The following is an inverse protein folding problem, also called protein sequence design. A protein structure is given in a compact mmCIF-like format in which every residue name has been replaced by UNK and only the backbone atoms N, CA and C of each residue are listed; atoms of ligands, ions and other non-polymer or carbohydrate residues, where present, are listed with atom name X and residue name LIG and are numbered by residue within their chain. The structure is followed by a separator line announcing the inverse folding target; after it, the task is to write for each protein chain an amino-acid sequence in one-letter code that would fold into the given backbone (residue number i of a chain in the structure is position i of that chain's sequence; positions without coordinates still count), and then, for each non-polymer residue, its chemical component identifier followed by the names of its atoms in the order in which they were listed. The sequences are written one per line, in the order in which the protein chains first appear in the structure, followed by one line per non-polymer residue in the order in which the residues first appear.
data_IF_032515362486
#
_entry.id   IF_032515362486
#
_cell.length_a   1.000
_cell.length_b   1.000
_cell.length_c   1.000
_cell.angle_alpha   90.00
_cell.angle_beta   90.00
_cell.angle_gamma   90.00
#
_symmetry.space_group_name_H-M   'P 1'
#
loop_
_entity.id
_entity.type
_entity.pdbx_description
1 polymer ?
#
# COMPACT_ATOMS: atom_id res chain seq x y z
N UNK A 1 20.01 -21.00 -9.87
CA UNK A 1 20.15 -19.74 -10.16
C UNK A 1 19.98 -18.32 -9.46
N UNK A 2 19.04 -18.40 -9.04
CA UNK A 2 18.53 -17.44 -8.09
C UNK A 2 19.38 -17.47 -6.87
N UNK A 3 20.36 -18.45 -6.45
CA UNK A 3 20.91 -18.15 -5.09
C UNK A 3 22.35 -17.72 -5.68
N UNK A 4 22.87 -17.00 -7.11
CA UNK A 4 23.22 -16.10 -6.87
C UNK A 4 23.66 -14.43 -6.78
N UNK A 5 21.88 -13.75 -6.78
CA UNK A 5 21.79 -13.18 -7.04
C UNK A 5 21.08 -12.58 -5.58
N UNK A 6 21.75 -12.61 -4.08
CA UNK A 6 20.43 -12.53 -2.70
C UNK A 6 20.15 -11.46 -2.82
N UNK A 7 20.60 -10.31 -4.04
CA UNK A 7 20.00 -8.75 -3.52
C UNK A 7 18.49 -8.60 -4.41
N UNK A 8 18.86 -9.44 -5.83
CA UNK A 8 17.49 -9.35 -6.49
C UNK A 8 16.06 -10.80 -5.72
N UNK A 9 16.82 -11.57 -4.91
CA UNK A 9 16.48 -12.47 -4.28
C UNK A 9 15.37 -11.66 -3.21
N UNK A 10 16.08 -10.63 -2.50
CA UNK A 10 15.31 -10.07 -1.48
C UNK A 10 14.42 -9.41 -1.85
N UNK A 11 14.18 -7.93 -3.51
CA UNK A 11 13.78 -7.78 -3.58
C UNK A 11 12.46 -8.90 -3.73
N UNK A 12 12.54 -9.85 -4.68
CA UNK A 12 11.38 -11.10 -4.93
C UNK A 12 10.60 -11.17 -4.09
N UNK A 13 11.20 -11.56 -2.73
CA UNK A 13 10.26 -12.05 -1.45
C UNK A 13 9.50 -11.22 -1.19
N UNK A 14 9.06 -9.36 -1.54
CA UNK A 14 8.24 -8.86 -0.91
C UNK A 14 7.59 -8.49 -1.92
N UNK A 15 7.53 -9.35 -3.38
CA UNK A 15 6.71 -8.83 -4.19
C UNK A 15 5.59 -9.50 -4.10
N UNK A 16 4.35 -8.79 -4.11
CA UNK A 16 2.67 -9.35 -3.70
C UNK A 16 2.04 -9.91 -5.00
N UNK A 17 1.53 -10.75 -4.73
CA UNK A 17 0.58 -11.06 -5.60
C UNK A 17 -0.78 -10.79 -6.01
N UNK A 18 -1.61 -9.79 -5.12
CA UNK A 18 -2.55 -8.92 -5.11
C UNK A 18 -2.28 -7.61 -4.95
N UNK A 19 -2.93 -6.57 -5.53
CA UNK A 19 -2.55 -5.34 -5.67
C UNK A 19 -4.22 -4.71 -5.60
N UNK A 20 -3.12 -3.34 -4.45
CA UNK A 20 -4.67 -2.44 -4.55
C UNK A 20 -4.91 -1.46 -5.25
N UNK A 21 -3.72 -1.18 -5.85
CA UNK A 21 -3.68 0.34 -7.36
C UNK A 21 -2.65 -0.24 -7.90
N UNK A 22 -2.72 0.45 -9.57
CA UNK A 22 -2.16 0.35 -10.28
C UNK A 22 -2.07 1.68 -11.01
N UNK A 23 -0.86 2.50 -11.38
CA UNK A 23 -0.77 3.74 -11.56
C UNK A 23 0.58 3.76 -12.96
N UNK A 24 0.28 3.97 -13.85
CA UNK A 24 0.56 4.30 -15.25
C UNK A 24 1.00 5.40 -14.69
N UNK A 25 2.76 5.46 -14.36
CA UNK A 25 3.37 6.71 -14.38
C UNK A 25 4.25 7.48 -15.48
N UNK A 26 4.40 6.63 -16.80
CA UNK A 26 4.77 6.99 -17.97
C UNK A 26 4.80 5.61 -19.22
N UNK A 27 5.16 6.05 -20.05
CA UNK A 27 5.33 5.14 -21.36
C UNK A 27 4.57 5.33 -22.83
N UNK A 28 5.45 4.64 -23.37
CA UNK A 28 4.98 5.11 -25.24
C UNK A 28 5.13 3.68 -25.78
N UNK A 29 3.78 3.36 -26.33
CA UNK A 29 3.86 1.98 -26.95
C UNK A 29 4.99 1.85 -27.62
N UNK A 30 5.14 0.16 -27.60
CA UNK A 30 6.63 -0.06 -28.45
C UNK A 30 8.33 0.03 -27.97
N UNK A 31 8.23 1.66 -26.83
CA UNK A 31 9.39 1.54 -26.73
C UNK A 31 9.87 1.40 -25.32
N UNK A 32 8.70 2.03 -24.47
CA UNK A 32 8.99 1.85 -22.84
C UNK A 32 8.14 2.05 -21.98
N UNK A 33 7.98 1.10 -20.34
CA UNK A 33 6.49 1.69 -19.71
C UNK A 33 7.29 1.68 -18.04
N UNK A 34 6.82 2.79 -17.55
CA UNK A 34 6.90 2.75 -15.85
C UNK A 34 6.12 2.72 -15.17
N UNK A 35 5.75 1.96 -14.22
CA UNK A 35 4.46 1.30 -13.57
C UNK A 35 4.41 1.46 -12.00
N UNK A 36 3.73 2.25 -11.27
CA UNK A 36 3.49 2.13 -9.92
C UNK A 36 2.42 1.43 -9.30
N UNK A 37 2.79 -0.05 -8.31
CA UNK A 37 1.76 -0.31 -8.30
C UNK A 37 1.53 -0.90 -6.25
N UNK A 38 0.73 -0.47 -5.67
CA UNK A 38 0.05 -0.49 -4.35
C UNK A 38 -0.14 -1.88 -3.78
N UNK A 39 0.50 -2.25 -2.84
CA UNK A 39 0.15 -3.34 -1.77
C UNK A 39 -0.02 -2.68 -0.36
N UNK A 40 -0.83 -3.22 0.50
CA UNK A 40 -1.23 -2.30 1.83
C UNK A 40 -0.35 -0.89 1.60
N UNK A 41 0.39 -0.75 2.09
CA UNK A 41 1.53 0.60 2.80
C UNK A 41 3.09 0.65 1.54
N UNK A 42 3.01 -0.53 1.20
CA UNK A 42 4.21 -0.52 0.42
C UNK A 42 3.69 -0.16 -1.72
N UNK A 43 5.18 0.65 -2.11
CA UNK A 43 4.67 0.73 -3.44
C UNK A 43 5.92 0.11 -4.34
N UNK A 44 5.24 -0.52 -5.34
CA UNK A 44 6.93 -0.99 -6.27
C UNK A 44 6.56 -0.27 -7.79
N UNK A 45 7.69 -0.29 -8.09
CA UNK A 45 7.43 0.31 -9.39
C UNK A 45 8.43 -0.26 -10.46
N UNK A 46 8.35 -0.52 -11.50
CA UNK A 46 9.00 -1.04 -12.45
C UNK A 46 8.91 -0.01 -13.84
N UNK A 47 10.09 -0.35 -14.05
CA UNK A 47 10.26 0.71 -15.53
C UNK A 47 11.45 0.03 -16.55
N UNK A 48 10.90 -0.46 -17.74
CA UNK A 48 11.63 -1.17 -18.58
C UNK A 48 11.47 -0.43 -19.55
N UNK A 49 12.64 -0.66 -20.76
CA UNK A 49 12.42 -0.17 -22.08
C UNK A 49 12.75 -1.10 -23.23
N UNK A 50 12.44 -0.42 -24.59
CA UNK A 50 12.86 -2.13 -25.90
C UNK A 50 14.60 -1.96 -25.72
N UNK A 51 14.78 -1.61 -27.36
CA UNK A 51 16.43 -2.16 -27.70
C UNK A 51 17.10 -0.47 -28.22
N UNK A 52 16.54 0.16 -26.74
CA UNK A 52 16.84 2.04 -27.11
C UNK A 52 17.38 2.15 -25.41
N UNK A 53 18.58 2.32 -25.32
CA UNK A 53 19.41 3.00 -24.15
C UNK A 53 18.20 4.48 -23.80
N UNK A 54 18.09 4.84 -22.84
CA UNK A 54 16.85 5.92 -22.18
C UNK A 54 17.40 6.55 -20.85
N UNK A 55 16.73 7.33 -20.47
CA UNK A 55 17.40 7.74 -19.03
C UNK A 55 15.53 7.93 -18.91
N UNK A 56 14.92 7.35 -17.96
CA UNK A 56 13.50 7.14 -17.22
C UNK A 56 13.36 7.67 -16.23
N UNK A 57 12.63 9.02 -15.90
CA UNK A 57 12.40 9.21 -15.11
C UNK A 57 11.01 9.09 -13.92
N UNK A 58 10.89 8.76 -12.90
CA UNK A 58 9.55 8.77 -11.50
C UNK A 58 9.83 9.94 -10.95
N UNK A 59 8.83 10.50 -10.86
CA UNK A 59 8.12 11.65 -9.76
C UNK A 59 7.70 10.18 -8.77
N UNK A 60 8.15 10.92 -7.41
CA UNK A 60 7.22 10.14 -6.10
C UNK A 60 5.79 11.25 -5.69
N UNK A 61 5.22 11.72 -6.63
CA UNK A 61 4.37 12.74 -6.09
C UNK A 61 2.91 11.89 -5.78
N UNK A 62 2.67 10.81 -6.00
CA UNK A 62 1.89 10.35 -5.48
C UNK A 62 2.12 9.20 -4.15
N UNK A 63 3.00 9.22 -3.51
CA UNK A 63 3.23 9.13 -2.53
C UNK A 63 2.28 9.88 -1.29
N UNK A 64 2.10 9.63 0.00
CA UNK A 64 1.86 10.54 0.90
C UNK A 64 2.87 11.49 1.38
N UNK A 65 2.15 12.59 0.96
CA UNK A 65 3.21 13.98 1.61
C UNK A 65 3.53 13.81 3.24
N UNK A 66 3.07 13.30 3.92
CA UNK A 66 3.41 13.32 5.61
C UNK A 66 4.34 11.99 5.89
N UNK A 67 4.14 11.25 5.03
CA UNK A 67 4.86 10.17 5.19
C UNK A 67 6.47 10.02 4.64
N UNK A 68 7.46 9.68 5.39
CA UNK A 68 8.99 9.43 4.83
C UNK A 68 9.03 7.55 4.44
N UNK A 69 9.92 7.76 3.24
CA UNK A 69 10.00 6.36 2.67
C UNK A 69 11.04 5.98 2.56
N UNK A 70 11.75 4.36 2.96
CA UNK A 70 12.67 4.04 2.28
C UNK A 70 12.40 3.38 0.77
N UNK A 71 13.03 3.74 -0.23
CA UNK A 71 13.25 3.17 -1.39
C UNK A 71 13.90 1.98 -1.89
N UNK A 72 14.25 0.72 -1.63
CA UNK A 72 14.66 -0.33 -2.69
C UNK A 72 14.93 -0.62 -3.85
N UNK A 73 16.07 -0.45 -4.46
CA UNK A 73 16.23 0.02 -5.52
C UNK A 73 17.19 -1.05 -6.45
N UNK A 74 16.59 -1.67 -7.19
CA UNK A 74 17.88 -2.29 -8.44
C UNK A 74 17.65 -1.61 -9.87
N UNK A 75 18.80 -1.36 -10.26
CA UNK A 75 18.47 -0.66 -11.87
C UNK A 75 20.25 -1.40 -12.52
N UNK A 76 19.64 -0.80 -13.71
CA UNK A 76 20.96 -1.30 -14.72
C UNK A 76 22.20 -0.48 -14.64
N UNK A 77 23.45 -1.37 -15.02
CA UNK A 77 24.40 -0.65 -15.44
C UNK A 77 24.85 -0.57 -16.89
N UNK A 78 24.58 0.56 -17.37
CA UNK A 78 24.57 0.63 -18.99
C UNK A 78 26.25 0.28 -19.47
N UNK A 79 27.08 0.65 -18.50
CA UNK A 79 28.39 0.36 -19.24
C UNK A 79 28.56 -0.80 -19.42
N UNK A 80 28.08 -1.71 -18.55
CA UNK A 80 28.73 -2.92 -18.38
C UNK A 80 27.40 -3.84 -19.45
N UNK A 81 25.90 -3.28 -19.45
CA UNK A 81 24.84 -3.62 -20.06
C UNK A 81 25.38 -4.06 -21.99
N UNK A 82 25.71 -2.78 -22.04
CA UNK A 82 25.67 -2.37 -23.55
C UNK A 82 27.06 -2.98 -24.04
N UNK A 83 28.22 -3.18 -23.14
CA UNK A 83 29.30 -3.80 -23.84
C UNK A 83 29.23 -5.16 -24.66
N UNK A 84 28.80 -5.19 -25.99
CA UNK A 84 29.22 -6.00 -27.17
C UNK A 84 30.29 -6.12 -27.64
N UNK A 85 31.61 -5.40 -26.95
CA UNK A 85 32.63 -6.04 -27.55
C UNK A 85 33.44 -6.78 -26.62
N UNK A 86 32.83 -7.59 -25.70
CA UNK A 86 33.24 -8.99 -25.57
C UNK A 86 31.82 -9.97 -25.72
N UNK A 87 31.99 -10.84 -26.05
CA UNK A 87 30.98 -12.08 -25.92
C UNK A 87 30.76 -12.24 -24.41
N UNK A 88 31.53 -11.23 -23.24
CA UNK A 88 31.22 -11.42 -21.84
C UNK A 88 30.39 -10.25 -21.69
N UNK A 89 29.83 -9.50 -22.17
CA UNK A 89 29.05 -8.50 -21.60
C UNK A 89 27.87 -9.00 -20.61
N UNK A 90 28.05 -8.40 -18.96
CA UNK A 90 27.05 -9.29 -18.12
C UNK A 90 25.96 -8.52 -18.67
N UNK A 91 24.99 -8.97 -19.04
CA UNK A 91 23.14 -8.41 -19.20
C UNK A 91 22.72 -8.75 -17.76
N UNK A 92 23.71 -9.09 -16.77
CA UNK A 92 22.90 -9.32 -15.66
C UNK A 92 23.10 -8.70 -14.72
N UNK A 93 24.37 -7.32 -15.05
CA UNK A 93 25.25 -6.29 -13.80
C UNK A 93 23.84 -5.03 -13.58
N UNK A 94 23.73 -5.42 -12.45
CA UNK A 94 22.41 -4.33 -11.61
C UNK A 94 23.53 -4.04 -10.37
N UNK A 95 22.77 -2.63 -10.33
CA UNK A 95 23.54 -2.17 -8.75
C UNK A 95 22.26 -1.92 -7.86
N UNK A 96 22.22 -2.26 -6.96
CA UNK A 96 21.08 -2.25 -5.77
C UNK A 96 21.89 -1.82 -4.65
N UNK A 97 20.73 -0.47 -3.97
CA UNK A 97 21.12 0.17 -3.10
C UNK A 97 19.69 0.93 -2.41
N UNK A 98 19.54 1.08 -1.10
CA UNK A 98 18.66 1.71 -0.51
C UNK A 98 19.02 3.52 -0.48
N UNK A 99 17.90 4.57 -1.01
CA UNK A 99 17.41 5.55 -0.61
C UNK A 99 16.41 6.08 0.29
N UNK A 100 16.42 7.66 0.92
CA UNK A 100 15.25 8.25 1.42
C UNK A 100 14.47 8.78 -0.01
N UNK A 101 13.17 8.71 0.12
CA UNK A 101 12.51 9.41 -0.72
C UNK A 101 11.18 10.08 0.10
N UNK A 102 10.45 10.48 -0.53
CA UNK A 102 9.29 11.27 0.12
C UNK A 102 8.39 11.70 -1.07
N UNK A 103 6.92 12.72 -1.14
CA UNK A 103 6.31 13.08 -2.63
C UNK A 103 6.75 13.80 -3.18
N UNK A 104 7.99 14.68 -2.96
CA UNK A 104 8.90 15.28 -3.44
C UNK A 104 9.80 15.28 -4.26
N UNK A 105 10.36 13.88 -4.19
CA UNK A 105 11.21 13.43 -4.55
C UNK A 105 11.04 13.03 -6.32
N UNK A 106 12.42 13.36 -6.98
CA UNK A 106 12.31 12.95 -8.22
C UNK A 106 13.92 12.18 -8.81
N UNK A 107 13.79 10.57 -9.13
CA UNK A 107 14.38 10.03 -9.82
C UNK A 107 14.55 10.03 -11.18
N UNK A 108 15.83 9.74 -11.89
CA UNK A 108 16.17 9.59 -13.06
C UNK A 108 17.16 8.40 -13.47
N UNK A 109 16.43 6.99 -14.00
CA UNK A 109 17.40 6.10 -14.21
C UNK A 109 18.17 5.92 -15.53
N UNK A 110 18.89 5.56 -15.90
CA UNK A 110 19.49 5.45 -17.20
C UNK A 110 19.55 3.40 -16.98
N UNK A 111 18.69 3.67 -18.45
CA UNK A 111 18.70 1.90 -18.88
C UNK A 111 18.73 1.16 -19.83
N UNK A 112 19.81 0.47 -20.39
CA UNK A 112 20.62 -0.08 -21.14
C UNK A 112 19.74 -0.17 -22.36
N UNK A 113 19.97 -1.09 -23.45
CA UNK A 113 19.03 -2.03 -24.04
C UNK A 113 18.29 -2.70 -24.03
N UNK A 114 17.24 -3.20 -23.44
CA UNK A 114 15.89 -4.11 -23.21
C UNK A 114 16.56 -4.09 -21.84
N UNK A 115 17.00 -3.44 -21.09
CA UNK A 115 17.42 -3.17 -19.57
C UNK A 115 16.16 -2.06 -18.82
N UNK A 116 16.19 -1.89 -17.75
CA UNK A 116 15.14 -1.68 -16.55
C UNK A 116 15.70 -1.47 -15.49
N UNK A 117 14.84 -1.01 -14.45
CA UNK A 117 14.72 -0.95 -12.89
C UNK A 117 13.59 -1.58 -12.05
N UNK A 118 13.91 -1.78 -11.01
CA UNK A 118 12.67 -2.11 -9.75
C UNK A 118 12.64 -1.13 -8.85
N UNK A 119 11.95 -0.68 -7.93
CA UNK A 119 11.62 -0.27 -6.64
C UNK A 119 10.67 -0.50 -5.54
N UNK A 120 11.14 -1.27 -4.55
CA UNK A 120 10.24 -1.50 -3.44
C UNK A 120 10.50 0.03 -2.78
N UNK A 121 9.42 0.47 -2.26
CA UNK A 121 8.82 1.46 -1.45
C UNK A 121 8.29 0.93 -0.13
N UNK A 122 8.73 1.72 0.68
CA UNK A 122 7.91 0.86 2.24
C UNK A 122 8.24 1.88 2.83
N UNK A 123 7.04 2.83 3.78
CA UNK A 123 7.27 3.60 4.99
C UNK A 123 8.70 3.08 6.21
N UNK A 124 9.40 4.05 6.29
CA UNK A 124 10.30 4.28 6.76
C UNK A 124 10.59 3.63 8.37
N UNK A 125 11.07 2.74 8.81
CA UNK A 125 10.78 1.75 9.94
C UNK A 125 11.08 2.94 11.03
N UNK A 126 12.48 3.70 10.67
CA UNK A 126 12.80 5.12 12.41
C UNK A 126 12.35 5.93 11.51
N UNK A 127 11.43 6.56 10.92
CA UNK A 127 10.56 7.71 10.73
C UNK A 127 9.84 7.92 12.29
N UNK A 128 10.70 8.25 13.08
CA UNK A 128 10.43 9.07 14.52
C UNK A 128 10.07 10.43 14.22
N UNK A 129 9.95 10.99 12.79
CA UNK A 129 9.36 12.31 12.60
C UNK A 129 8.07 12.36 13.22
N UNK A 130 8.20 13.66 14.11
CA UNK A 130 7.01 13.86 13.79
C UNK A 130 5.41 13.66 13.13
N UNK A 131 4.98 12.58 13.10
CA UNK A 131 3.77 12.25 12.72
C UNK A 131 3.22 13.93 13.24
N UNK A 132 2.50 14.19 12.46
CA UNK A 132 1.12 14.98 12.83
C UNK A 132 0.53 13.72 12.93
N UNK A 133 0.34 13.68 14.34
CA UNK A 133 -0.49 12.60 15.07
C UNK A 133 -1.77 12.51 14.54
N UNK A 134 -1.75 11.90 13.38
CA UNK A 134 -2.21 10.30 12.80
C UNK A 134 -2.07 9.78 14.40
N UNK A 135 -2.74 10.36 15.13
CA UNK A 135 -3.44 9.09 16.43
C UNK A 135 -4.07 8.31 15.09
N UNK A 136 -3.98 7.04 14.62
CA UNK A 136 -4.70 6.14 14.48
C UNK A 136 -5.55 5.54 15.93
N UNK A 137 -6.47 6.55 16.39
CA UNK A 137 -7.42 6.01 17.03
C UNK A 137 -8.40 5.65 16.42
N UNK A 138 -8.60 4.27 16.28
CA UNK A 138 -8.99 3.59 15.57
C UNK A 138 -10.21 3.39 16.15
N UNK A 139 -11.19 3.33 15.01
CA UNK A 139 -13.07 2.97 16.00
C UNK A 139 -12.79 1.83 16.45
N UNK A 140 -13.45 1.76 18.00
CA UNK A 140 -12.93 0.53 18.32
C UNK A 140 -14.90 -0.09 18.25
N UNK A 141 -14.53 -1.28 18.15
CA UNK A 141 -16.33 -1.90 17.70
C UNK A 141 -15.97 -2.96 18.77
N UNK A 142 -17.10 -3.35 19.87
CA UNK A 142 -16.96 -4.31 20.56
C UNK A 142 -18.88 -4.85 20.89
N UNK A 143 -19.18 -6.30 20.82
CA UNK A 143 -20.13 -6.47 21.35
C UNK A 143 -20.45 -7.10 22.98
N UNK A 144 -21.55 -6.50 23.96
CA UNK A 144 -21.12 -6.75 24.86
C UNK A 144 -22.47 -7.43 25.57
N UNK A 145 -22.13 -9.30 25.97
CA UNK A 145 -23.57 -9.68 25.84
C UNK A 145 -24.45 -9.94 26.98
N UNK A 146 -23.93 -9.11 27.81
CA UNK A 146 -25.10 -8.50 29.22
C UNK A 146 -25.89 -7.54 28.74
N UNK A 147 -25.35 -6.62 27.65
CA UNK A 147 -26.62 -5.59 27.09
C UNK A 147 -27.04 -6.17 26.23
N UNK A 148 -26.80 -7.33 25.39
CA UNK A 148 -27.12 -7.44 24.44
C UNK A 148 -26.96 -6.24 23.38
N UNK A 149 -25.81 -5.53 23.14
CA UNK A 149 -25.77 -4.35 22.28
C UNK A 149 -24.17 -4.01 22.01
N UNK A 150 -23.72 -3.74 20.94
CA UNK A 150 -23.14 -3.30 19.99
C UNK A 150 -22.47 -2.03 20.87
N UNK A 151 -21.58 -2.02 21.04
CA UNK A 151 -20.41 -0.66 20.94
C UNK A 151 -19.49 0.19 20.01
N UNK A 152 -19.81 1.03 19.49
CA UNK A 152 -18.85 1.54 18.76
C UNK A 152 -18.39 3.32 19.26
N UNK A 153 -17.16 2.87 19.54
CA UNK A 153 -16.02 4.32 20.31
C UNK A 153 -15.35 4.70 19.03
N UNK A 154 -16.12 6.04 18.66
CA UNK A 154 -15.25 6.76 17.52
C UNK A 154 -14.30 7.70 18.44
N UNK A 155 -12.84 7.67 17.53
CA UNK A 155 -12.10 8.60 17.86
C UNK A 155 -12.26 10.08 18.25
N UNK A 156 -11.75 10.66 19.61
CA UNK A 156 -12.36 12.28 19.55
C UNK A 156 -11.82 12.91 18.71
N UNK A 157 -11.69 13.46 17.61
CA UNK A 157 -11.77 14.00 16.21
C UNK A 157 -12.72 13.99 15.55
N UNK A 158 -13.51 13.04 15.53
CA UNK A 158 -14.84 12.14 14.92
C UNK A 158 -15.76 12.28 15.63
N UNK A 159 -16.62 13.54 14.87
CA UNK A 159 -17.99 13.58 15.62
C UNK A 159 -19.70 12.95 15.14
N UNK A 160 -19.15 12.48 14.03
CA UNK A 160 -20.19 11.53 13.40
C UNK A 160 -19.54 10.26 12.23
N UNK A 161 -20.75 9.39 12.72
CA UNK A 161 -20.43 8.25 11.40
C UNK A 161 -21.64 7.15 11.42
N UNK A 162 -21.43 7.16 9.40
CA UNK A 162 -22.70 5.84 9.57
C UNK A 162 -21.95 4.54 9.58
N UNK A 163 -22.99 3.97 10.40
CA UNK A 163 -22.85 2.69 10.92
C UNK A 163 -23.89 1.58 10.21
N UNK A 164 -23.32 1.06 9.57
CA UNK A 164 -24.10 -0.24 9.05
C UNK A 164 -23.66 -1.67 9.84
N UNK A 165 -25.00 -2.66 9.70
CA UNK A 165 -24.76 -4.19 10.18
C UNK A 165 -25.31 -4.60 8.87
N UNK A 166 -24.55 -5.76 8.88
CA UNK A 166 -24.64 -7.26 7.76
C UNK A 166 -24.71 -8.21 8.33
N UNK A 167 -25.20 -9.05 7.84
CA UNK A 167 -24.96 -10.45 8.29
C UNK A 167 -24.16 -11.07 7.41
N UNK A 168 -23.59 -12.30 7.52
CA UNK A 168 -22.43 -13.01 6.87
C UNK A 168 -22.32 -13.32 5.52
N UNK A 169 -24.03 -12.99 5.37
CA UNK A 169 -24.17 -13.24 3.13
C UNK A 169 -24.12 -11.71 3.33
N UNK A 170 -23.99 -10.85 3.55
CA UNK A 170 -24.07 -9.63 2.99
C UNK A 170 -25.21 -8.47 3.03
N UNK A 171 -26.14 -9.25 3.66
CA UNK A 171 -27.50 -8.83 3.75
C UNK A 171 -27.31 -7.31 5.00
N UNK A 172 -27.66 -6.52 4.33
CA UNK A 172 -28.28 -5.22 5.71
C UNK A 172 -29.32 -5.55 7.04
N UNK A 173 -28.81 -4.94 7.53
CA UNK A 173 -29.70 -5.09 8.81
C UNK A 173 -30.12 -3.43 8.66
N UNK A 174 -31.47 -2.45 9.39
CA UNK A 174 -31.98 -1.71 9.07
C UNK A 174 -32.27 -1.17 10.48
N UNK A 175 -32.22 -0.27 11.06
CA UNK A 175 -31.85 1.33 10.99
C UNK A 175 -30.29 1.03 10.24
N UNK A 176 -29.96 2.17 9.64
CA UNK A 176 -28.60 2.85 9.54
C UNK A 176 -28.82 3.78 10.82
N UNK A 177 -27.77 3.94 11.71
CA UNK A 177 -27.04 4.29 12.96
C UNK A 177 -26.51 5.02 12.55
N UNK A 178 -26.76 6.73 12.93
CA UNK A 178 -25.48 7.80 13.14
C UNK A 178 -24.98 8.29 14.62
N UNK A 179 -23.85 8.06 14.85
CA UNK A 179 -23.35 7.99 15.94
C UNK A 179 -23.62 9.51 16.28
N UNK A 180 -24.38 9.82 17.61
CA UNK A 180 -24.31 11.46 17.99
C UNK A 180 -24.09 11.13 19.61
N UNK A 181 -23.36 9.68 20.00
CA UNK A 181 -23.30 10.05 21.40
C UNK A 181 -21.62 9.11 21.40
N UNK A 182 -20.73 9.13 22.08
CA UNK A 182 -19.44 8.58 21.86
C UNK A 182 -19.00 7.62 23.24
N UNK A 183 -18.99 6.49 23.48
CA UNK A 183 -19.34 5.23 22.54
C UNK A 183 -20.78 5.43 22.42
N UNK A 184 -21.25 5.48 21.05
CA UNK A 184 -22.17 4.65 20.76
C UNK A 184 -22.72 3.36 21.06
N UNK A 185 -24.25 3.07 21.20
CA UNK A 185 -24.60 2.07 21.93
C UNK A 185 -25.86 1.44 20.81
N UNK A 186 -25.67 0.45 20.23
CA UNK A 186 -26.63 0.13 18.95
C UNK A 186 -27.17 -1.41 19.82
N UNK A 187 -28.30 -1.32 20.73
CA UNK A 187 -29.37 -2.67 21.11
C UNK A 187 -29.78 -3.87 19.86
N UNK A 188 -29.10 -4.33 19.68
CA UNK A 188 -29.50 -6.14 19.12
C UNK A 188 -29.84 -7.13 20.16
N UNK A 189 -31.24 -7.17 20.48
CA UNK A 189 -32.00 -8.58 20.79
C UNK A 189 -32.54 -9.30 20.28
N UNK A 190 -32.71 -8.13 18.57
CA UNK A 190 -33.59 -8.99 17.88
C UNK A 190 -32.17 -9.82 17.04
N UNK A 191 -31.27 -9.71 17.22
CA UNK A 191 -30.40 -10.93 16.26
C UNK A 191 -30.34 -11.95 16.77
N UNK A 192 -30.32 -13.00 15.86
CA UNK A 192 -29.75 -14.41 16.80
C UNK A 192 -28.45 -14.58 16.29
N UNK A 193 -28.07 -15.65 16.82
CA UNK A 193 -26.72 -16.31 17.63
C UNK A 193 -26.36 -16.38 16.07
N UNK A 194 -25.28 -15.98 16.23
CA UNK A 194 -24.28 -15.66 14.80
C UNK A 194 -23.56 -14.53 14.36
N UNK A 195 -22.23 -14.77 13.65
CA UNK A 195 -21.47 -13.33 13.01
C UNK A 195 -22.44 -12.52 12.18
N UNK A 196 -21.37 -11.05 12.53
CA UNK A 196 -22.32 -9.90 12.15
C UNK A 196 -21.08 -9.20 11.63
N UNK A 197 -20.85 -8.74 10.84
CA UNK A 197 -20.45 -7.33 10.05
C UNK A 197 -20.49 -6.27 10.64
N UNK A 198 -20.04 -5.33 11.43
CA UNK A 198 -20.46 -3.77 11.56
C UNK A 198 -19.08 -3.01 10.83
N UNK A 199 -19.62 -1.98 9.77
CA UNK A 199 -19.01 -1.23 9.16
C UNK A 199 -19.24 -0.49 9.96
N UNK A 200 -18.10 0.91 10.19
CA UNK A 200 -18.21 2.10 10.68
C UNK A 200 -17.47 3.12 9.62
N UNK A 201 -18.36 4.38 8.98
CA UNK A 201 -18.02 5.08 8.07
C UNK A 201 -17.61 6.22 8.20
N UNK A 202 -16.66 7.61 8.53
CA UNK A 202 -16.74 8.48 9.00
C UNK A 202 -16.05 9.26 8.08
N UNK A 203 -15.92 10.77 7.90
CA UNK A 203 -15.04 11.01 6.42
C UNK A 203 -13.78 11.05 6.30
N UNK A 204 -12.82 10.41 7.28
CA UNK A 204 -11.80 10.04 7.23
C UNK A 204 -11.65 8.77 7.32
N UNK A 205 -12.26 7.76 7.77
CA UNK A 205 -12.09 6.78 8.46
C UNK A 205 -13.16 5.66 8.11
N UNK A 206 -12.58 4.49 6.98
CA UNK A 206 -13.83 3.40 7.20
C UNK A 206 -12.71 2.36 7.47
N UNK A 207 -13.73 1.61 8.05
CA UNK A 207 -13.36 0.30 9.18
C UNK A 207 -14.75 -0.62 9.17
N UNK A 208 -14.16 -1.81 9.22
CA UNK A 208 -14.81 -3.45 9.08
C UNK A 208 -14.72 -4.06 10.27
N UNK A 209 -15.59 -4.39 10.76
CA UNK A 209 -15.42 -5.67 12.43
C UNK A 209 -16.20 -6.99 12.43
N UNK A 210 -15.78 -7.79 12.49
CA UNK A 210 -16.57 -8.96 12.63
C UNK A 210 -16.46 -9.36 13.93
N UNK A 211 -17.98 -9.29 14.52
CA UNK A 211 -18.12 -9.33 15.86
C UNK A 211 -19.37 -11.16 16.07
N UNK A 212 -19.03 -11.61 17.30
CA UNK A 212 -20.07 -12.68 17.38
C UNK A 212 -20.80 -12.78 18.24
N UNK A 213 -22.66 -12.53 18.07
CA UNK A 213 -23.70 -12.96 18.62
C UNK A 213 -23.73 -14.32 19.50
N UNK A 214 -23.42 -14.62 21.03
CA UNK A 214 -23.42 -15.75 21.44
C UNK A 214 -25.40 -15.70 21.96
#
# INVERSE_FOLDING_TARGET
EYRKFPEIMEFLKHVPTVWNETKPLQGKIGEYAVMARRAGNEWYIGGLSNWTERSLNVDFSFLDPNTRYKAYIIEDIPEKNNDTSSRTGDATACKCYTADVTSQTQMSFQVAEGGGFVIRIYPDPDDTGMKSTEITEKVKIWYEQKNESIYVQLPERELTADIHLYDIAGRPFYPNYAANNNPLCIPVPYLSKGYYCIKCTTPDISQSTLIYKN
#
